data_IF_918523355998
#
_entry.id   IF_918523355998
#
_cell.length_a   1.000
_cell.length_b   1.000
_cell.length_c   1.000
_cell.angle_alpha   90.00
_cell.angle_beta   90.00
_cell.angle_gamma   90.00
#
_symmetry.space_group_name_H-M   'P 1'
#
loop_
_entity.id
_entity.type
_entity.pdbx_description
1 polymer ?
#
# COMPACT_ATOMS: atom_id res chain seq x y z
N UNK A 1 13.66 12.16 -1.43
CA UNK A 1 12.67 12.76 -1.84
C UNK A 1 12.16 12.41 -2.69
N UNK A 2 10.45 12.09 -2.72
CA UNK A 2 9.94 11.09 -3.35
C UNK A 2 9.87 11.46 -5.28
N UNK A 3 10.32 12.87 -5.33
CA UNK A 3 10.62 13.17 -6.61
C UNK A 3 11.84 12.06 -7.34
N UNK A 4 12.95 12.22 -6.88
CA UNK A 4 14.33 11.31 -6.79
C UNK A 4 13.96 9.85 -7.32
N UNK A 5 13.14 9.10 -6.46
CA UNK A 5 12.63 7.71 -6.71
C UNK A 5 12.03 7.29 -7.62
N UNK A 6 10.76 8.63 -8.10
CA UNK A 6 10.14 8.15 -9.44
C UNK A 6 10.99 8.50 -10.64
N UNK A 7 11.84 9.20 -10.73
CA UNK A 7 12.23 9.09 -11.66
C UNK A 7 13.21 8.57 -12.11
N UNK A 8 14.15 7.50 -10.69
CA UNK A 8 14.86 6.82 -10.73
C UNK A 8 13.84 5.42 -10.91
N UNK A 9 12.50 5.03 -10.80
CA UNK A 9 11.87 3.67 -11.28
C UNK A 9 11.54 3.91 -12.57
N UNK A 10 11.06 5.43 -13.31
CA UNK A 10 10.86 5.20 -14.51
C UNK A 10 12.45 4.88 -15.43
N UNK A 11 13.62 5.59 -15.01
CA UNK A 11 14.81 5.27 -15.65
C UNK A 11 15.51 4.29 -16.15
N UNK A 12 14.56 3.48 -15.12
CA UNK A 12 14.98 1.92 -14.54
C UNK A 12 14.12 0.96 -15.64
N UNK A 13 13.00 1.39 -15.89
CA UNK A 13 11.77 0.73 -16.12
C UNK A 13 11.60 1.31 -17.87
N UNK A 14 12.01 2.78 -18.00
CA UNK A 14 11.19 3.34 -19.37
C UNK A 14 9.95 3.45 -19.03
N UNK A 15 9.00 3.13 -18.76
CA UNK A 15 7.87 2.85 -18.38
C UNK A 15 6.90 3.37 -17.26
N UNK A 16 5.84 3.02 -17.32
CA UNK A 16 5.06 2.98 -16.04
C UNK A 16 4.77 2.26 -16.04
N UNK A 17 4.94 1.19 -14.19
CA UNK A 17 4.99 0.19 -14.25
C UNK A 17 3.87 -0.84 -13.91
N UNK A 18 3.47 -2.04 -13.72
CA UNK A 18 2.23 -2.99 -13.87
C UNK A 18 1.68 -3.10 -12.84
N UNK A 19 2.91 -2.99 -11.63
CA UNK A 19 2.57 -3.81 -9.92
C UNK A 19 3.40 -2.86 -9.28
N UNK A 20 2.84 -2.33 -8.26
CA UNK A 20 3.85 -1.77 -7.03
C UNK A 20 3.10 -2.85 -5.64
N UNK A 21 4.49 -3.09 -5.19
CA UNK A 21 3.93 -3.71 -3.67
C UNK A 21 5.04 -2.65 -2.82
N UNK A 22 4.18 -2.59 -1.58
CA UNK A 22 4.23 -2.10 -0.13
C UNK A 22 4.52 -3.22 1.09
N UNK A 23 5.49 -3.45 0.91
CA UNK A 23 5.89 -4.56 2.14
C UNK A 23 6.25 -3.84 3.17
N UNK A 24 5.60 -2.32 3.89
CA UNK A 24 6.58 -1.21 4.49
C UNK A 24 6.41 -1.69 5.59
N UNK A 25 7.08 -1.16 7.27
CA UNK A 25 6.65 -1.68 8.60
C UNK A 25 7.49 -0.61 9.44
N UNK A 26 6.62 0.17 9.96
CA UNK A 26 7.12 1.32 10.76
C UNK A 26 8.11 0.39 11.97
N UNK A 27 8.71 1.14 12.32
CA UNK A 27 9.50 1.06 13.51
C UNK A 27 9.08 0.73 14.42
N UNK A 28 8.59 -0.90 15.14
CA UNK A 28 7.42 -1.36 16.35
C UNK A 28 8.24 -0.84 17.51
N UNK A 29 7.32 0.39 17.87
CA UNK A 29 7.46 1.05 19.42
C UNK A 29 6.92 -0.14 20.91
N UNK A 30 5.83 -1.16 20.50
CA UNK A 30 5.32 -2.00 21.30
C UNK A 30 4.03 -0.99 22.02
N UNK A 31 3.83 0.19 21.56
CA UNK A 31 2.67 0.86 21.72
C UNK A 31 1.28 0.45 20.63
N UNK A 32 0.39 -0.29 20.56
CA UNK A 32 -0.46 -1.08 19.37
C UNK A 32 -0.92 0.35 18.60
N UNK A 33 -1.57 1.32 19.07
CA UNK A 33 -2.01 2.53 18.32
C UNK A 33 -0.90 3.29 17.60
N UNK A 34 -0.24 3.77 18.16
CA UNK A 34 1.07 4.91 17.42
C UNK A 34 1.43 3.62 16.66
N UNK A 35 2.08 2.58 16.85
CA UNK A 35 2.55 1.88 15.87
C UNK A 35 1.64 1.50 14.72
N UNK A 36 0.23 1.49 14.76
CA UNK A 36 -0.83 1.09 13.80
C UNK A 36 -1.11 2.42 12.65
N UNK A 37 -1.00 4.08 13.48
CA UNK A 37 -1.19 4.93 13.15
C UNK A 37 0.01 5.40 12.22
N UNK A 38 1.13 5.25 12.74
CA UNK A 38 2.28 5.14 11.59
C UNK A 38 2.88 4.43 10.34
N UNK A 39 1.93 3.16 10.59
CA UNK A 39 1.92 2.22 9.17
C UNK A 39 0.85 2.76 8.44
N UNK A 40 -0.19 2.88 8.93
CA UNK A 40 -1.04 3.67 8.00
C UNK A 40 -0.64 4.85 7.31
N UNK A 41 -0.07 5.92 7.99
CA UNK A 41 0.90 6.86 7.22
C UNK A 41 1.91 6.46 6.56
N UNK A 42 2.60 5.88 6.73
CA UNK A 42 3.59 5.08 5.91
C UNK A 42 2.92 4.64 4.33
N UNK A 43 1.85 3.51 4.41
CA UNK A 43 1.10 3.43 3.37
C UNK A 43 0.36 4.42 2.24
N UNK A 44 0.10 5.59 3.06
CA UNK A 44 -0.23 6.79 2.34
C UNK A 44 0.79 7.39 1.81
N UNK A 45 1.99 7.74 2.03
CA UNK A 45 3.00 8.06 1.26
C UNK A 45 3.91 7.17 0.09
N UNK A 46 3.75 5.81 0.45
CA UNK A 46 3.55 4.82 -0.42
C UNK A 46 2.87 4.96 -1.73
N UNK A 47 1.40 5.18 -1.56
CA UNK A 47 0.34 5.45 -2.45
C UNK A 47 0.85 6.92 -3.55
N UNK A 48 1.54 8.08 -3.03
CA UNK A 48 1.65 8.99 -3.62
C UNK A 48 2.79 9.31 -5.04
N UNK A 49 3.16 7.67 -4.18
CA UNK A 49 4.78 7.41 -4.89
C UNK A 49 3.92 6.35 -6.63
N UNK A 50 3.21 5.20 -5.41
CA UNK A 50 2.43 4.39 -6.44
C UNK A 50 1.50 5.18 -7.91
N UNK A 51 0.74 6.49 -7.44
CA UNK A 51 -0.02 7.04 -8.06
C UNK A 51 0.62 7.92 -9.62
N UNK A 52 1.73 7.84 -9.45
CA UNK A 52 3.42 8.66 -10.39
C UNK A 52 3.51 7.22 -11.04
N UNK A 53 3.59 6.54 -10.80
CA UNK A 53 4.68 5.57 -11.06
C UNK A 53 3.42 3.96 -11.87
N UNK A 54 2.42 4.06 -11.35
CA UNK A 54 1.35 2.56 -12.09
C UNK A 54 1.17 3.21 -13.01
N UNK A 55 0.60 2.62 -13.72
CA UNK A 55 0.04 2.27 -15.02
C UNK A 55 -1.48 1.89 -14.93
N UNK A 56 -2.10 3.00 -15.60
CA UNK A 56 -3.91 2.31 -15.79
C UNK A 56 -3.77 0.97 -16.26
N UNK A 57 -4.97 0.32 -15.25
CA UNK A 57 -5.44 -1.12 -14.94
C UNK A 57 -4.31 -1.74 -14.56
N UNK A 58 -2.97 -0.60 -14.20
CA UNK A 58 -2.12 -1.70 -13.05
C UNK A 58 -2.78 -2.57 -11.83
N UNK A 59 -1.63 -3.21 -10.67
CA UNK A 59 -1.93 -3.79 -9.78
C UNK A 59 -0.95 -3.02 -8.31
N UNK A 60 -1.97 -3.22 -7.41
CA UNK A 60 -0.91 -2.88 -6.25
C UNK A 60 -1.06 -3.87 -5.02
N UNK A 61 -0.32 -4.02 -4.18
CA UNK A 61 -0.32 -4.67 -3.02
C UNK A 61 0.14 -3.58 -1.83
N UNK A 62 -0.62 -3.61 -0.56
CA UNK A 62 -0.04 -2.95 0.57
C UNK A 62 -0.27 -3.59 1.62
N UNK A 63 0.84 -4.20 2.16
CA UNK A 63 0.87 -4.26 4.01
C UNK A 63 0.14 -3.73 4.85
N UNK A 64 -1.10 -4.07 5.74
CA UNK A 64 -1.54 -2.88 6.20
C UNK A 64 -1.93 -3.64 7.87
N UNK A 65 -1.74 -3.65 9.11
CA UNK A 65 -2.38 -3.29 10.37
C UNK A 65 -3.63 -3.41 10.60
N UNK A 66 -4.12 -4.53 11.27
CA UNK A 66 -5.27 -4.72 11.72
C UNK A 66 -5.90 -3.25 12.59
N UNK A 67 -6.34 -2.41 11.77
CA UNK A 67 -7.28 -1.38 12.97
C UNK A 67 -8.07 -0.64 11.98
N UNK A 68 -8.75 0.16 13.41
CA UNK A 68 -9.64 1.68 12.66
C UNK A 68 -9.07 2.32 10.86
N UNK A 69 -8.08 2.50 11.06
CA UNK A 69 -7.85 3.19 9.58
C UNK A 69 -7.70 1.99 8.72
N UNK A 70 -7.34 1.15 8.90
CA UNK A 70 -7.16 0.03 7.82
C UNK A 70 -8.09 0.19 7.03
N UNK A 71 -9.59 0.27 7.87
CA UNK A 71 -10.65 0.53 6.92
C UNK A 71 -11.21 1.74 6.08
N UNK A 72 -10.40 2.75 6.65
CA UNK A 72 -10.60 4.04 6.26
C UNK A 72 -9.48 4.30 4.67
N UNK A 73 -8.14 3.40 4.93
CA UNK A 73 -7.82 3.37 3.79
C UNK A 73 -7.90 2.55 2.45
N UNK A 74 -8.94 1.15 3.12
CA UNK A 74 -9.43 0.66 1.80
C UNK A 74 -9.85 1.37 1.07
N UNK A 75 -11.15 2.21 2.17
CA UNK A 75 -12.18 2.83 1.18
C UNK A 75 -11.80 3.97 0.05
N UNK A 76 -10.48 4.62 0.65
CA UNK A 76 -9.72 5.08 0.11
C UNK A 76 -8.94 4.78 -1.20
N UNK A 77 -8.24 3.45 -0.56
CA UNK A 77 -8.14 2.92 -2.07
C UNK A 77 -9.31 2.25 -3.41
N UNK A 78 -10.44 2.37 -2.58
CA UNK A 78 -11.92 1.82 -3.69
C UNK A 78 -11.98 2.96 -4.73
N UNK A 79 -11.24 4.23 -4.14
CA UNK A 79 -11.62 5.51 -5.02
C UNK A 79 -11.02 5.51 -6.28
N UNK A 80 -9.63 4.63 -6.50
CA UNK A 80 -8.25 4.72 -6.52
C UNK A 80 -8.80 3.31 -7.30
N UNK A 81 -9.24 2.44 -7.45
CA UNK A 81 -9.21 0.70 -8.35
C UNK A 81 -10.43 0.25 -8.55
N UNK A 82 -10.57 -0.57 -10.01
CA UNK A 82 -11.91 -0.98 -10.48
C UNK A 82 -12.64 -2.07 -8.95
N UNK A 83 -11.20 -2.47 -7.93
CA UNK A 83 -11.28 -3.89 -7.45
C UNK A 83 -10.73 -3.80 -6.18
N UNK A 84 -11.07 -3.40 -5.07
CA UNK A 84 -10.04 -3.44 -3.78
C UNK A 84 -10.32 -4.66 -2.87
N UNK A 85 -9.51 -5.37 -2.00
CA UNK A 85 -9.66 -6.61 -1.26
C UNK A 85 -9.39 -6.52 0.13
N UNK A 86 -9.24 -6.50 1.33
CA UNK A 86 -8.76 -6.52 2.41
C UNK A 86 -8.95 -8.11 3.02
N UNK A 87 -7.44 -8.43 2.93
CA UNK A 87 -7.52 -10.17 3.67
C UNK A 87 -6.06 -10.48 4.11
N UNK A 88 -7.16 -11.45 4.99
CA UNK A 88 -5.46 -11.90 5.76
C UNK A 88 -4.75 -12.95 5.08
N UNK A 89 -3.60 -12.93 5.09
CA UNK A 89 -2.57 -14.15 4.36
C UNK A 89 -2.98 -15.66 5.23
N UNK A 90 -3.08 -16.92 4.42
CA UNK A 90 -2.86 -18.29 5.16
C UNK A 90 -2.25 -18.45 5.98
N UNK A 91 -0.77 -17.74 5.59
CA UNK A 91 0.36 -18.02 5.72
C UNK A 91 0.83 -16.82 7.30
N UNK A 92 -0.28 -15.89 7.97
CA UNK A 92 -0.21 -15.18 9.12
C UNK A 92 -0.34 -16.06 9.78
N UNK A 93 0.72 -15.77 10.76
CA UNK A 93 0.46 -16.38 12.39
C UNK A 93 -1.08 -15.55 13.28
N UNK A 94 -1.56 -16.94 13.48
CA UNK A 94 -2.60 -15.93 14.53
C UNK A 94 -3.13 -14.85 15.15
N UNK A 95 -1.92 -14.65 16.44
CA UNK A 95 -1.88 -13.49 16.45
C UNK A 95 -1.44 -11.92 15.91
N UNK A 96 -0.82 -12.52 14.32
CA UNK A 96 -0.43 -10.98 13.33
C UNK A 96 -1.57 -10.20 13.53
N UNK A 97 -1.57 -9.40 13.30
CA UNK A 97 -2.30 -8.39 13.04
C UNK A 97 -2.37 -7.86 11.76
N UNK A 98 -1.54 -8.71 10.67
CA UNK A 98 -1.27 -7.96 9.02
C UNK A 98 -2.08 -8.54 8.58
N UNK A 99 -2.92 -7.57 7.49
CA UNK A 99 -3.49 -7.76 6.16
C UNK A 99 -3.04 -7.23 5.33
N UNK A 100 -3.05 -7.66 4.23
CA UNK A 100 -2.90 -6.90 2.79
C UNK A 100 -4.26 -6.41 2.21
N UNK A 101 -4.20 -5.63 1.90
CA UNK A 101 -4.94 -4.23 0.62
C UNK A 101 -4.48 -4.71 -0.56
N UNK A 102 -5.46 -5.95 -1.40
CA UNK A 102 -5.13 -6.06 -2.88
C UNK A 102 -5.63 -5.02 -3.40
N UNK A 103 -5.52 -4.11 -4.51
CA UNK A 103 -5.70 -2.96 -5.40
C UNK A 103 -5.52 -3.58 -6.64
N UNK A 104 -6.52 -3.73 -7.62
CA UNK A 104 -6.70 -4.28 -8.63
C UNK A 104 -7.13 -3.21 -9.74
N UNK A 105 -6.76 -2.76 -10.72
CA UNK A 105 -7.33 -2.71 -11.96
C UNK A 105 -6.93 -0.62 -11.58
N UNK A 106 -5.79 -0.05 -11.65
CA UNK A 106 -5.97 1.24 -11.53
C UNK A 106 -6.53 2.31 -12.51
N UNK A 107 -7.24 3.74 -12.23
CA UNK A 107 -8.19 4.14 -12.64
C UNK A 107 -7.34 5.37 -13.52
N UNK A 108 -6.11 5.29 -12.93
CA UNK A 108 -5.62 6.57 -13.61
C UNK A 108 -5.84 7.93 -13.39
#
# INVERSE_FOLDING_TARGET
DDDNIVKDIFDYFGEKVNTVICDLSPQVTGNWSVDHASQISLNYSAVKITEQVLKKKGNSLFKVFDGEFSNEFYHYMKKKFLRVKLTKPKASRKPSSELYCICLGYLG
#
